data_IF_933814544289
#
_entry.id   IF_933814544289
#
_cell.length_a   1.000
_cell.length_b   1.000
_cell.length_c   1.000
_cell.angle_alpha   90.00
_cell.angle_beta   90.00
_cell.angle_gamma   90.00
#
_symmetry.space_group_name_H-M   'P 1'
#
loop_
_entity.id
_entity.type
_entity.pdbx_description
1 polymer ?
#
# COMPACT_ATOMS: atom_id res chain seq x y z
N UNK A 1 7.41 -6.28 -23.18
CA UNK A 1 5.84 -6.33 -22.84
C UNK A 1 5.20 -6.61 -21.17
N UNK A 2 4.10 -5.45 -21.15
CA UNK A 2 3.64 -4.79 -20.22
C UNK A 2 2.64 -6.05 -19.63
N UNK A 3 2.07 -6.12 -18.44
CA UNK A 3 1.53 -6.85 -17.70
C UNK A 3 0.50 -7.42 -18.27
N UNK A 4 -0.25 -9.01 -18.51
CA UNK A 4 -1.65 -8.45 -18.25
C UNK A 4 -2.37 -9.52 -17.15
N UNK A 5 -3.93 -9.01 -16.92
CA UNK A 5 -4.18 -8.94 -15.22
C UNK A 5 -5.53 -9.81 -15.69
N UNK A 6 -6.01 -10.73 -15.12
CA UNK A 6 -7.48 -11.05 -15.46
C UNK A 6 -7.79 -11.40 -16.87
N UNK A 7 -6.58 -11.28 -18.21
CA UNK A 7 -7.28 -11.37 -19.31
C UNK A 7 -7.07 -10.20 -20.11
N UNK A 8 -6.83 -8.95 -19.13
CA UNK A 8 -6.94 -7.77 -19.91
C UNK A 8 -5.08 -7.01 -19.70
N UNK A 9 -4.66 -6.63 -20.30
CA UNK A 9 -3.98 -5.38 -20.18
C UNK A 9 -3.35 -4.78 -19.12
N UNK A 10 -2.51 -4.21 -18.52
CA UNK A 10 -2.41 -3.43 -17.44
C UNK A 10 -2.73 -1.80 -17.25
N UNK A 11 -2.49 -1.50 -18.98
CA UNK A 11 -2.44 -0.10 -19.49
C UNK A 11 -3.85 0.11 -19.83
N UNK A 12 -5.03 -0.87 -20.08
CA UNK A 12 -6.27 -0.71 -20.37
C UNK A 12 -7.15 -0.64 -19.15
N UNK A 13 -6.78 -0.55 -17.50
CA UNK A 13 -6.96 -0.98 -16.12
C UNK A 13 -7.32 0.70 -15.95
N UNK A 14 -8.06 0.73 -14.63
CA UNK A 14 -8.00 2.23 -14.15
C UNK A 14 -7.13 2.70 -13.03
N UNK A 15 -6.97 3.79 -12.72
CA UNK A 15 -6.10 4.48 -11.61
C UNK A 15 -5.89 3.27 -10.88
N UNK A 16 -6.82 2.74 -10.19
CA UNK A 16 -6.38 1.85 -8.98
C UNK A 16 -5.76 0.39 -9.19
N UNK A 17 -5.82 0.22 -10.20
CA UNK A 17 -5.46 -1.54 -10.16
C UNK A 17 -3.89 -1.61 -10.68
N UNK A 18 -3.64 0.10 -11.41
CA UNK A 18 -2.41 0.50 -11.47
C UNK A 18 -1.42 0.50 -10.45
N UNK A 19 -1.93 1.40 -9.51
CA UNK A 19 -1.43 1.38 -8.52
C UNK A 19 -0.42 0.60 -7.66
N UNK A 20 -2.40 -0.45 -7.23
CA UNK A 20 -1.70 -2.16 -6.84
C UNK A 20 -0.82 -2.70 -7.49
N UNK A 21 -0.36 -2.64 -8.32
CA UNK A 21 0.15 -3.58 -9.47
C UNK A 21 1.75 -2.90 -9.54
N UNK A 22 1.91 -1.69 -9.26
CA UNK A 22 3.22 -0.90 -9.17
C UNK A 22 3.58 -1.40 -7.72
N UNK A 23 2.82 -1.31 -7.14
CA UNK A 23 3.15 -2.06 -5.18
C UNK A 23 3.81 -3.06 -5.47
N UNK A 24 2.77 -4.30 -5.92
CA UNK A 24 3.16 -5.72 -6.27
C UNK A 24 4.47 -5.54 -6.76
N UNK A 25 5.09 -4.80 -8.10
CA UNK A 25 6.15 -5.24 -8.81
C UNK A 25 6.94 -4.65 -7.47
N UNK A 26 7.02 -3.29 -7.10
CA UNK A 26 7.80 -2.75 -6.02
C UNK A 26 8.40 -4.01 -5.03
N UNK A 27 7.50 -4.42 -4.25
CA UNK A 27 7.72 -5.51 -3.44
C UNK A 27 8.68 -6.64 -4.12
N UNK A 28 7.91 -6.88 -5.17
CA UNK A 28 8.63 -8.68 -5.79
C UNK A 28 9.46 -7.68 -6.08
N UNK A 29 10.55 -6.77 -6.41
CA UNK A 29 11.64 -6.19 -7.08
C UNK A 29 12.45 -6.22 -5.55
N UNK A 30 12.08 -5.93 -4.81
CA UNK A 30 12.55 -5.75 -3.37
C UNK A 30 12.92 -7.56 -3.25
N UNK A 31 11.91 -8.48 -3.26
CA UNK A 31 11.98 -9.75 -2.87
C UNK A 31 13.22 -10.53 -3.73
N UNK A 32 13.26 -10.35 -5.01
CA UNK A 32 13.80 -10.99 -6.05
C UNK A 32 15.32 -10.54 -6.03
N UNK A 33 15.68 -9.31 -5.48
CA UNK A 33 17.29 -8.49 -5.26
C UNK A 33 17.51 -9.64 -3.47
N UNK A 34 16.59 -9.59 -2.79
CA UNK A 34 16.81 -10.21 -1.09
C UNK A 34 17.39 -11.50 -1.80
N UNK A 35 16.29 -12.66 -2.06
CA UNK A 35 16.41 -13.57 -2.28
C UNK A 35 17.50 -14.02 -2.90
N UNK A 36 18.23 -13.30 -4.07
CA UNK A 36 19.41 -13.37 -4.72
C UNK A 36 20.66 -12.76 -4.26
N UNK A 37 20.84 -12.30 -2.77
CA UNK A 37 21.84 -11.37 -2.64
C UNK A 37 22.39 -10.38 -3.75
N UNK A 38 21.39 -9.68 -4.15
CA UNK A 38 21.53 -9.04 -5.16
C UNK A 38 21.40 -7.33 -4.09
N UNK A 39 21.93 -5.85 -4.54
CA UNK A 39 22.22 -4.09 -4.04
C UNK A 39 20.66 -4.09 -4.05
N UNK A 40 19.79 -4.12 -2.89
CA UNK A 40 18.89 -3.38 -2.42
C UNK A 40 18.84 -3.00 -1.00
N UNK A 41 18.43 -1.77 -0.59
CA UNK A 41 18.35 -0.94 0.33
C UNK A 41 17.72 -2.11 1.76
N UNK A 42 17.27 -3.44 1.46
CA UNK A 42 16.06 -4.01 2.45
C UNK A 42 14.80 -3.46 2.47
N UNK A 43 14.46 -2.21 2.06
CA UNK A 43 13.01 -1.46 2.27
C UNK A 43 12.22 -0.89 1.36
N UNK A 44 11.10 -1.03 1.61
CA UNK A 44 10.66 -0.02 -0.01
C UNK A 44 9.54 0.90 0.97
N UNK A 45 9.33 2.32 0.29
CA UNK A 45 8.05 2.80 0.56
C UNK A 45 7.62 3.31 -0.82
N UNK A 46 6.05 3.10 -0.02
CA UNK A 46 4.54 3.18 -1.12
C UNK A 46 3.85 4.44 -0.51
N UNK A 47 3.60 5.33 -1.57
CA UNK A 47 2.86 6.77 -1.66
C UNK A 47 0.92 5.90 -2.01
N UNK A 48 0.65 6.34 -1.07
CA UNK A 48 -1.23 6.27 -1.52
C UNK A 48 -1.20 4.79 -2.59
N UNK A 49 -0.54 3.76 -1.74
CA UNK A 49 -0.92 2.51 -3.08
C UNK A 49 -2.63 1.52 -3.14
N UNK A 50 -3.12 2.42 -1.72
CA UNK A 50 -4.79 1.92 -2.60
C UNK A 50 -6.04 3.20 -2.55
N UNK A 51 -4.99 4.13 -2.61
CA UNK A 51 -6.16 6.00 -2.69
C UNK A 51 -7.00 5.77 -3.90
N UNK A 52 -6.17 4.87 -5.22
CA UNK A 52 -6.97 5.52 -6.63
C UNK A 52 -7.78 4.03 -6.37
N UNK A 53 -8.21 2.70 -5.68
CA UNK A 53 -8.78 1.68 -5.53
C UNK A 53 -10.18 2.26 -4.41
N UNK A 54 -10.43 3.12 -3.59
CA UNK A 54 -11.07 3.93 -2.80
C UNK A 54 -12.12 4.84 -3.42
N UNK A 55 -11.39 5.88 -4.83
CA UNK A 55 -12.76 6.29 -5.89
C UNK A 55 -12.40 5.68 -7.42
N UNK A 56 -13.06 4.64 -7.59
CA UNK A 56 -13.58 3.83 -8.27
C UNK A 56 -14.12 4.66 -9.63
N UNK A 57 -13.24 5.75 -10.96
CA UNK A 57 -14.05 6.19 -11.70
C UNK A 57 -14.87 5.02 -12.46
N UNK A 58 -16.26 4.74 -12.21
CA UNK A 58 -17.51 3.72 -12.92
C UNK A 58 -16.35 2.66 -13.91
N UNK A 59 -16.37 1.35 -13.80
CA UNK A 59 -16.04 0.50 -14.27
C UNK A 59 -16.17 -1.21 -13.95
N UNK A 60 -16.35 -2.00 -14.75
CA UNK A 60 -16.91 -3.35 -14.69
C UNK A 60 -15.65 -3.77 -13.70
N UNK A 61 -13.89 -3.24 -13.18
CA UNK A 61 -13.32 -3.36 -12.06
C UNK A 61 -14.07 -3.17 -10.90
N UNK A 62 -14.86 -2.16 -10.66
CA UNK A 62 -15.79 -2.21 -9.67
C UNK A 62 -16.18 -3.33 -8.81
N UNK A 63 -16.69 -4.11 -9.78
CA UNK A 63 -17.26 -5.37 -9.14
C UNK A 63 -16.35 -5.93 -8.67
N UNK A 64 -15.45 -6.12 -9.33
CA UNK A 64 -14.13 -7.19 -9.21
C UNK A 64 -13.24 -6.67 -8.21
N UNK A 65 -13.74 -5.83 -7.47
CA UNK A 65 -12.64 -4.81 -6.50
C UNK A 65 -13.54 -4.95 -5.22
N UNK A 66 -14.37 -4.31 -4.97
CA UNK A 66 -15.42 -4.02 -4.43
C UNK A 66 -15.84 -5.84 -3.56
N UNK A 67 -15.76 -6.22 -4.29
CA UNK A 67 -16.09 -7.72 -3.73
C UNK A 67 -15.42 -8.29 -2.65
N UNK A 68 -14.01 -8.37 -3.24
CA UNK A 68 -12.97 -9.02 -2.76
C UNK A 68 -12.18 -8.56 -1.04
N UNK A 69 -12.48 -7.50 -1.15
CA UNK A 69 -11.80 -7.34 0.25
C UNK A 69 -10.28 -7.09 0.31
N UNK A 70 -10.31 -6.35 -1.06
CA UNK A 70 -8.63 -6.07 -1.44
C UNK A 70 -7.69 -5.41 -0.25
N UNK A 71 -8.32 -4.25 0.22
CA UNK A 71 -7.52 -3.62 1.03
C UNK A 71 -7.47 -4.51 2.21
N UNK A 72 -8.27 -5.33 2.78
CA UNK A 72 -7.88 -6.34 4.11
C UNK A 72 -6.63 -6.96 3.75
N UNK A 73 -7.18 -7.11 2.50
CA UNK A 73 -5.99 -8.77 2.06
C UNK A 73 -4.81 -8.28 1.49
N UNK A 74 -4.43 -6.61 0.97
CA UNK A 74 -3.43 -6.44 0.98
C UNK A 74 -2.40 -5.43 2.29
N UNK A 75 -3.19 -5.13 3.32
CA UNK A 75 -2.43 -5.25 4.80
C UNK A 75 -2.00 -5.89 5.72
N UNK A 76 -3.10 -7.05 5.68
CA UNK A 76 -2.99 -8.87 6.22
C UNK A 76 -1.92 -9.40 5.35
N UNK A 77 -1.91 -9.62 4.23
CA UNK A 77 -0.53 -9.92 3.25
C UNK A 77 0.75 -9.69 3.97
N UNK A 78 0.35 -8.16 3.95
CA UNK A 78 1.94 -7.70 4.35
C UNK A 78 2.31 -7.53 5.66
N UNK A 79 1.54 -7.35 6.55
CA UNK A 79 1.67 -7.77 7.83
C UNK A 79 1.81 -9.27 8.82
N UNK A 80 1.81 -10.28 7.49
CA UNK A 80 2.08 -11.65 7.22
C UNK A 80 3.63 -12.22 7.23
N UNK A 81 3.99 -11.61 6.38
CA UNK A 81 4.67 -11.79 4.98
C UNK A 81 6.38 -10.89 5.39
N UNK A 82 6.33 -9.69 5.32
CA UNK A 82 7.66 -9.33 5.65
C UNK A 82 8.39 -9.00 7.03
N UNK A 83 8.72 -9.89 7.65
CA UNK A 83 9.37 -9.93 8.90
C UNK A 83 10.52 -9.45 9.31
N UNK A 84 11.12 -9.46 8.00
CA UNK A 84 12.30 -9.61 7.78
C UNK A 84 13.19 -8.34 6.65
N UNK A 85 12.19 -7.56 5.88
CA UNK A 85 11.93 -6.50 4.97
C UNK A 85 11.43 -5.70 5.61
N UNK A 86 11.51 -3.83 5.19
CA UNK A 86 10.80 -3.20 6.14
C UNK A 86 10.17 -2.78 4.70
N UNK A 87 8.43 -2.38 4.75
CA UNK A 87 7.57 -1.92 3.85
C UNK A 87 7.08 -0.86 4.48
N UNK A 88 7.21 0.51 4.20
CA UNK A 88 6.21 2.39 5.11
C UNK A 88 5.61 1.91 3.81
N UNK A 89 3.96 2.28 4.33
CA UNK A 89 3.11 3.07 3.33
C UNK A 89 2.53 4.09 4.24
N UNK A 90 2.58 5.02 3.60
CA UNK A 90 1.64 6.38 3.66
C UNK A 90 0.52 6.62 3.02
N UNK A 91 -0.21 6.54 4.27
CA UNK A 91 -1.54 6.44 3.25
C UNK A 91 -2.56 8.14 4.27
N UNK A 92 -3.59 8.26 3.60
CA UNK A 92 -4.62 9.06 4.68
C UNK A 92 -5.62 7.54 5.50
N UNK A 93 -6.07 6.76 4.70
CA UNK A 93 -7.30 6.11 5.79
C UNK A 93 -6.26 5.44 6.66
N UNK A 94 -7.21 5.07 7.89
CA UNK A 94 -6.48 3.76 8.74
C UNK A 94 -6.81 2.48 8.36
N UNK A 95 -5.68 1.83 8.38
CA UNK A 95 -5.64 0.37 8.14
C UNK A 95 -6.55 -0.57 8.55
N UNK A 96 -7.32 -1.71 8.31
CA UNK A 96 -8.26 -2.08 8.58
C UNK A 96 -7.93 -2.83 10.39
N UNK A 97 -9.03 -3.27 11.31
CA UNK A 97 -8.78 -3.44 12.30
C UNK A 97 -8.36 -5.12 12.13
N UNK A 98 -7.27 -5.47 13.09
CA UNK A 98 -6.93 -7.07 13.08
C UNK A 98 -5.52 -6.73 13.03
N UNK A 99 -4.78 -6.24 12.65
CA UNK A 99 -3.57 -6.11 12.34
C UNK A 99 -2.50 -5.58 13.21
N UNK A 100 -2.69 -4.87 14.24
CA UNK A 100 -2.50 -4.40 15.35
C UNK A 100 -1.57 -4.91 16.24
N UNK A 101 -0.41 -4.72 16.14
CA UNK A 101 0.73 -5.51 16.86
C UNK A 101 1.42 -6.18 16.04
N UNK A 102 1.26 -6.59 14.81
CA UNK A 102 2.42 -6.87 13.79
C UNK A 102 2.36 -5.47 12.33
N UNK A 103 1.72 -4.55 12.89
CA UNK A 103 3.10 -3.17 12.48
C UNK A 103 3.07 -2.25 13.45
N UNK A 104 4.03 -1.50 12.94
CA UNK A 104 3.79 -0.27 13.31
C UNK A 104 2.81 0.63 12.76
N UNK A 105 2.38 1.55 13.75
CA UNK A 105 1.49 2.68 13.00
C UNK A 105 1.87 3.73 13.62
N UNK A 106 1.94 5.06 12.78
CA UNK A 106 2.43 6.33 13.24
C UNK A 106 1.09 6.91 12.71
N UNK A 107 -0.37 7.67 13.58
CA UNK A 107 -0.83 8.41 12.68
C UNK A 107 -0.75 9.56 13.01
N UNK A 108 -0.49 10.64 12.03
CA UNK A 108 -1.07 12.11 11.98
C UNK A 108 -2.12 12.67 12.11
N UNK A 109 -2.60 13.35 12.79
CA UNK A 109 -4.29 13.79 13.12
C UNK A 109 -4.36 15.19 12.32
N UNK A 110 -3.26 16.02 12.38
CA UNK A 110 -3.78 17.54 11.88
C UNK A 110 -4.13 18.22 13.10
N UNK A 111 -4.52 17.52 14.11
CA UNK A 111 -4.55 18.43 15.70
C UNK A 111 -3.73 18.58 16.60
N UNK A 112 -3.46 19.42 16.84
CA UNK A 112 -2.11 20.02 17.77
C UNK A 112 -2.40 19.58 19.39
N UNK A 113 -3.43 19.08 19.79
CA UNK A 113 -4.15 18.55 20.86
C UNK A 113 -4.34 17.04 21.07
N UNK A 114 -4.04 16.37 19.87
CA UNK A 114 -4.33 14.63 20.02
C UNK A 114 -3.55 14.34 19.11
N UNK A 115 -2.85 13.08 19.53
CA UNK A 115 -1.64 12.33 18.52
C UNK A 115 -0.49 12.96 18.54
N UNK A 116 0.27 12.76 17.22
CA UNK A 116 1.03 13.53 16.50
C UNK A 116 0.67 14.30 15.58
N UNK A 117 0.33 15.61 15.62
CA UNK A 117 0.14 16.77 14.49
C UNK A 117 0.67 16.41 13.09
N UNK A 118 1.65 15.87 12.67
CA UNK A 118 2.02 15.78 11.47
C UNK A 118 3.60 15.08 11.77
N UNK A 119 3.95 14.71 10.26
CA UNK A 119 5.27 14.63 10.37
C UNK A 119 6.19 15.50 11.07
N UNK A 120 6.46 17.14 10.76
CA UNK A 120 6.89 17.81 11.53
C UNK A 120 6.04 18.09 12.85
N UNK A 121 6.54 18.48 14.19
CA UNK A 121 5.69 18.92 14.56
C UNK A 121 4.77 20.36 14.34
N UNK A 122 4.04 21.03 15.30
CA UNK A 122 2.86 22.37 15.24
C UNK A 122 4.10 23.42 15.46
N UNK A 123 4.10 23.97 14.27
CA UNK A 123 5.25 25.59 15.11
C UNK A 123 4.55 26.02 16.14
N UNK A 124 5.97 26.54 17.21
CA UNK A 124 5.69 26.83 18.31
C UNK A 124 5.12 28.33 17.98
N UNK A 125 4.38 29.20 18.54
CA UNK A 125 3.65 30.44 18.07
C UNK A 125 4.57 31.47 19.13
#
# INVERSE_FOLDING_TARGET
KDLVIGGQPRTSRGKGLRAITHSAMTIGLMDFCKERNLSHPGFVVLDSPLLAYWQPEASEDKALLEGVGLRENFYEYLANNYNDSQILIIENETPPKGIEGRISLTNFTGNPNEGRYGFFPAAED
#
